data_IF_374371940093
#
_entry.id   IF_374371940093
#
_cell.length_a   1.000
_cell.length_b   1.000
_cell.length_c   1.000
_cell.angle_alpha   90.00
_cell.angle_beta   90.00
_cell.angle_gamma   90.00
#
_symmetry.space_group_name_H-M   'P 1'
#
loop_
_entity.id
_entity.type
_entity.pdbx_description
1 polymer ?
#
# COMPACT_ATOMS: atom_id res chain seq x y z
N UNK A 1 44.45 15.21 -7.77
CA UNK A 1 43.35 15.78 -6.89
C UNK A 1 42.27 16.28 -7.88
N UNK A 2 40.84 15.42 -7.07
CA UNK A 2 40.13 15.52 -7.74
C UNK A 2 39.33 17.02 -7.39
N UNK A 3 38.92 17.74 -9.09
CA UNK A 3 37.99 18.58 -8.33
C UNK A 3 36.63 18.73 -7.77
N UNK A 4 36.54 19.07 -6.90
CA UNK A 4 35.57 18.94 -5.79
C UNK A 4 34.32 19.87 -6.34
N UNK A 5 33.91 20.51 -7.81
CA UNK A 5 33.25 20.82 -8.61
C UNK A 5 32.89 20.35 -9.62
N UNK A 6 33.66 19.15 -10.30
CA UNK A 6 33.83 18.19 -11.64
C UNK A 6 32.21 17.65 -12.18
N UNK A 7 31.52 17.31 -10.69
CA UNK A 7 30.47 16.81 -11.17
C UNK A 7 28.95 17.58 -11.25
N UNK A 8 29.16 18.90 -10.70
CA UNK A 8 28.19 19.30 -10.48
C UNK A 8 27.58 19.92 -12.33
N UNK A 9 26.40 20.13 -12.39
CA UNK A 9 25.58 20.18 -13.68
C UNK A 9 24.37 21.34 -13.16
N UNK A 10 24.55 22.79 -14.13
CA UNK A 10 24.20 23.55 -13.57
C UNK A 10 22.53 23.07 -14.10
N UNK A 11 21.50 24.14 -13.16
CA UNK A 11 19.56 23.90 -13.30
C UNK A 11 19.81 25.41 -13.09
N UNK A 12 18.88 25.58 -14.37
CA UNK A 12 18.89 27.28 -14.24
C UNK A 12 20.06 28.23 -14.05
N UNK A 13 19.73 29.87 -13.70
CA UNK A 13 20.97 30.50 -13.75
C UNK A 13 21.80 30.73 -12.77
N UNK A 14 21.26 30.53 -11.70
CA UNK A 14 21.87 30.27 -9.96
C UNK A 14 21.81 29.12 -9.22
N UNK A 15 21.44 27.76 -9.72
CA UNK A 15 21.74 26.68 -9.07
C UNK A 15 22.66 25.75 -9.74
N UNK A 16 23.14 24.84 -8.75
CA UNK A 16 23.96 24.05 -9.59
C UNK A 16 23.65 22.92 -9.22
N UNK A 17 23.29 21.31 -9.38
CA UNK A 17 23.35 19.81 -8.70
C UNK A 17 24.26 19.25 -9.26
N UNK A 18 24.24 17.76 -8.04
CA UNK A 18 24.90 16.67 -8.30
C UNK A 18 24.03 15.71 -8.19
N UNK A 19 24.33 14.44 -9.08
CA UNK A 19 23.47 12.95 -8.70
C UNK A 19 24.71 12.23 -8.08
N UNK A 20 24.13 11.63 -7.03
CA UNK A 20 25.16 10.22 -6.45
C UNK A 20 24.22 9.13 -6.81
N UNK A 21 24.35 8.32 -7.65
CA UNK A 21 23.71 6.87 -7.58
C UNK A 21 24.43 6.20 -5.98
N UNK A 22 22.92 6.43 -5.36
CA UNK A 22 23.29 5.22 -4.41
C UNK A 22 23.60 3.74 -4.18
N UNK A 23 22.19 3.24 -5.12
CA UNK A 23 22.69 1.92 -5.37
C UNK A 23 22.07 1.85 -6.57
N UNK A 24 22.35 0.69 -7.49
CA UNK A 24 21.97 0.30 -9.01
C UNK A 24 20.75 -0.12 -8.98
N UNK A 25 20.10 -0.33 -9.84
CA UNK A 25 18.15 -0.27 -9.59
C UNK A 25 18.29 -1.80 -10.56
N UNK A 26 17.73 -2.91 -9.88
CA UNK A 26 17.58 -3.69 -10.30
C UNK A 26 16.29 -4.71 -10.44
N UNK A 27 15.52 -3.74 -11.04
CA UNK A 27 14.15 -4.08 -11.15
C UNK A 27 13.84 -4.67 -12.59
N UNK A 28 13.27 -5.99 -12.56
CA UNK A 28 13.14 -6.52 -13.52
C UNK A 28 11.33 -7.02 -13.47
N UNK A 29 10.30 -6.01 -13.84
CA UNK A 29 9.03 -6.16 -13.62
C UNK A 29 7.85 -6.55 -14.58
N UNK A 30 7.56 -7.96 -14.58
CA UNK A 30 6.53 -8.73 -15.20
C UNK A 30 5.83 -8.16 -16.04
N UNK A 31 4.76 -6.53 -15.16
CA UNK A 31 3.85 -6.68 -15.11
C UNK A 31 3.52 -5.04 -14.81
N UNK A 32 2.91 -4.09 -15.22
CA UNK A 32 2.90 -2.97 -15.85
C UNK A 32 2.16 -2.51 -14.58
N UNK A 33 2.70 -1.43 -14.16
CA UNK A 33 2.64 -0.99 -13.02
C UNK A 33 1.08 -0.54 -12.40
N UNK A 34 0.39 -0.19 -13.34
CA UNK A 34 -1.54 0.74 -13.97
C UNK A 34 -1.65 -0.69 -13.79
N UNK A 35 -1.91 -1.95 -13.81
CA UNK A 35 -2.40 -3.08 -13.53
C UNK A 35 -2.41 -3.79 -12.32
N UNK A 36 -1.08 -2.88 -11.15
CA UNK A 36 -0.86 -3.36 -10.10
C UNK A 36 -1.53 -2.37 -9.24
N UNK A 37 -1.69 -3.29 -7.65
CA UNK A 37 -2.03 -2.22 -6.96
C UNK A 37 -0.16 -2.36 -6.20
N UNK A 38 0.00 -0.97 -5.80
CA UNK A 38 1.22 -0.67 -5.38
C UNK A 38 0.93 0.08 -4.09
N UNK A 39 2.26 -0.19 -2.97
CA UNK A 39 2.64 0.42 -1.69
C UNK A 39 3.66 0.26 -1.45
N UNK A 40 4.49 1.29 -1.73
CA UNK A 40 5.86 1.79 -1.02
C UNK A 40 6.12 1.99 0.55
N UNK A 41 7.09 1.66 1.21
CA UNK A 41 6.73 1.42 2.42
C UNK A 41 7.54 3.12 3.24
N UNK A 42 7.68 3.69 4.18
CA UNK A 42 8.06 4.64 4.60
C UNK A 42 9.53 4.58 4.72
N UNK A 43 10.46 5.68 4.61
CA UNK A 43 11.62 5.89 5.01
C UNK A 43 12.27 4.80 3.91
N UNK A 44 12.06 4.89 2.82
CA UNK A 44 12.83 4.27 1.72
C UNK A 44 12.70 2.75 1.89
N UNK A 45 12.02 1.98 2.84
CA UNK A 45 11.36 0.27 2.70
C UNK A 45 10.91 -0.02 1.50
N UNK A 46 10.89 -1.28 1.70
CA UNK A 46 10.23 -1.79 0.73
C UNK A 46 8.78 -1.68 -0.02
N UNK A 47 8.67 -2.03 -1.42
CA UNK A 47 7.91 -1.44 -2.25
C UNK A 47 7.21 -3.02 -2.40
N UNK A 48 6.10 -2.95 -1.95
CA UNK A 48 5.03 -4.14 -2.47
C UNK A 48 4.30 -4.27 -3.62
N UNK A 49 3.66 -5.09 -4.56
CA UNK A 49 3.13 -4.99 -5.92
C UNK A 49 2.25 -6.56 -5.31
N UNK A 50 0.61 -6.34 -6.20
CA UNK A 50 -0.08 -7.13 -6.47
C UNK A 50 -1.01 -6.98 -7.57
N UNK A 51 -0.42 -7.95 -8.40
CA UNK A 51 -1.27 -7.76 -9.61
C UNK A 51 -2.84 -7.62 -9.37
N UNK A 52 -3.47 -6.60 -9.37
CA UNK A 52 -5.10 -6.62 -9.47
C UNK A 52 -6.12 -7.65 -10.96
N UNK A 53 -6.41 -8.80 -10.49
CA UNK A 53 -6.91 -9.58 -10.91
C UNK A 53 -8.50 -8.82 -11.58
N UNK A 54 -8.88 -7.85 -10.41
CA UNK A 54 -10.03 -7.49 -10.43
C UNK A 54 -10.40 -5.82 -11.41
N UNK A 55 -9.74 -5.95 -12.21
CA UNK A 55 -9.41 -4.85 -13.61
C UNK A 55 -10.18 -5.85 -14.68
N UNK A 56 -11.68 -5.16 -14.91
CA UNK A 56 -12.60 -6.01 -15.53
C UNK A 56 -12.32 -6.18 -17.30
N UNK A 57 -10.99 -5.77 -17.40
CA UNK A 57 -10.37 -5.53 -18.37
C UNK A 57 -9.63 -6.94 -19.46
N UNK A 58 -9.04 -7.94 -18.12
CA UNK A 58 -8.33 -9.16 -18.80
C UNK A 58 -9.01 -10.25 -17.79
N UNK A 59 -9.43 -11.75 -18.61
CA UNK A 59 -10.24 -12.56 -17.67
C UNK A 59 -8.88 -13.21 -16.65
N UNK A 60 -9.62 -13.40 -15.36
CA UNK A 60 -8.57 -13.64 -14.31
C UNK A 60 -8.73 -14.94 -14.02
N UNK A 61 -7.76 -15.87 -15.01
CA UNK A 61 -7.42 -17.16 -15.47
C UNK A 61 -6.41 -17.68 -14.53
N UNK A 62 -4.94 -16.46 -14.57
CA UNK A 62 -4.21 -16.31 -12.82
C UNK A 62 -4.41 -15.55 -11.72
N UNK A 63 -4.28 -16.96 -10.23
CA UNK A 63 -4.37 -16.04 -9.22
C UNK A 63 -3.26 -15.54 -9.19
N UNK A 64 -3.75 -14.25 -8.79
CA UNK A 64 -2.64 -13.22 -8.48
C UNK A 64 -1.71 -13.30 -7.53
N UNK A 65 -0.53 -12.53 -7.51
CA UNK A 65 0.67 -13.13 -7.03
C UNK A 65 1.14 -11.17 -5.83
N UNK A 66 1.36 -11.47 -4.94
CA UNK A 66 1.71 -10.37 -4.53
C UNK A 66 3.41 -10.67 -4.18
N UNK A 67 4.28 -9.78 -4.56
CA UNK A 67 5.34 -9.69 -4.53
C UNK A 67 6.09 -7.85 -3.78
N UNK A 68 7.13 -7.98 -3.04
CA UNK A 68 7.80 -7.50 -2.25
C UNK A 68 9.72 -6.95 -2.45
N UNK A 69 9.40 -6.20 -2.74
CA UNK A 69 10.88 -5.66 -3.58
C UNK A 69 11.67 -4.95 -2.51
N UNK A 70 12.80 -4.77 -2.46
CA UNK A 70 13.53 -3.63 -2.00
C UNK A 70 13.37 -2.41 -2.81
N UNK A 71 13.87 -1.12 -2.24
CA UNK A 71 14.01 -0.03 -2.66
C UNK A 71 14.79 -0.06 -4.04
N UNK A 72 15.72 -1.15 -4.38
CA UNK A 72 16.33 -1.17 -5.11
C UNK A 72 15.90 -1.93 -6.32
N UNK A 73 14.61 -2.83 -6.11
CA UNK A 73 14.15 -3.51 -7.15
C UNK A 73 14.69 -4.94 -6.93
N UNK A 74 15.29 -5.23 -5.77
CA UNK A 74 15.99 -6.83 -5.21
C UNK A 74 14.37 -7.88 -4.64
N UNK A 75 13.95 -8.11 -5.36
CA UNK A 75 13.12 -9.57 -4.75
C UNK A 75 12.88 -9.66 -3.68
N UNK A 76 12.31 -9.32 -2.97
CA UNK A 76 12.23 -9.90 -0.95
C UNK A 76 11.69 -10.95 -0.56
N UNK A 77 10.08 -10.87 -1.30
CA UNK A 77 9.33 -12.11 -1.48
C UNK A 77 8.48 -12.31 -2.36
N UNK A 78 7.81 -13.53 -2.51
CA UNK A 78 6.73 -13.76 -3.59
C UNK A 78 5.89 -14.83 -3.54
N UNK A 79 4.32 -14.29 -3.04
CA UNK A 79 3.35 -15.26 -2.82
C UNK A 79 1.90 -15.32 -3.56
N UNK A 80 1.81 -16.25 -4.08
CA UNK A 80 0.47 -16.92 -4.82
C UNK A 80 -0.98 -16.16 -3.41
N UNK A 81 -1.48 -15.22 -3.74
CA UNK A 81 -1.99 -14.77 -3.41
C UNK A 81 -3.66 -15.78 -3.21
N UNK A 82 -3.91 -16.28 -2.30
CA UNK A 82 -5.65 -17.25 -1.86
C UNK A 82 -6.04 -16.55 -1.54
N UNK A 83 -6.51 -15.53 -1.17
CA UNK A 83 -7.14 -14.82 -0.21
C UNK A 83 -7.75 -13.89 -1.16
N UNK A 84 -9.25 -13.74 -1.07
CA UNK A 84 -10.09 -12.94 -1.52
C UNK A 84 -9.81 -11.25 -2.15
N UNK A 85 -10.50 -10.46 -2.81
CA UNK A 85 -10.20 -9.19 -3.77
C UNK A 85 -9.49 -8.60 -2.58
N UNK A 86 -8.56 -8.05 -3.21
CA UNK A 86 -7.84 -6.67 -2.21
C UNK A 86 -8.30 -5.10 -2.93
N UNK A 87 -8.28 -4.08 -1.73
CA UNK A 87 -8.89 -2.60 -2.23
C UNK A 87 -7.73 -2.08 -2.20
N UNK A 88 -7.23 -1.61 -1.08
CA UNK A 88 -5.52 -1.31 -0.86
C UNK A 88 -4.71 -2.38 -0.33
N UNK A 89 -3.17 -2.09 -1.04
CA UNK A 89 -2.22 -1.80 0.15
C UNK A 89 -1.88 -0.65 0.76
N UNK A 90 -0.92 -1.07 2.01
CA UNK A 90 -0.09 0.04 2.63
C UNK A 90 0.48 -0.15 3.60
N UNK A 91 1.88 0.13 3.60
CA UNK A 91 2.73 -0.49 4.95
C UNK A 91 2.33 0.62 6.15
N UNK A 92 2.69 -0.55 7.37
CA UNK A 92 2.21 0.21 8.65
C UNK A 92 3.77 1.17 9.35
N UNK A 93 4.09 1.88 10.08
CA UNK A 93 5.34 2.04 10.72
C UNK A 93 6.23 1.33 10.88
N UNK A 94 5.47 0.27 11.43
CA UNK A 94 7.02 -1.19 11.87
C UNK A 94 7.08 -1.87 11.02
N UNK A 95 6.61 -1.50 9.30
CA UNK A 95 7.50 -2.13 8.28
C UNK A 95 6.35 -3.37 8.25
N UNK A 96 5.27 -3.30 8.51
CA UNK A 96 4.36 -4.67 8.21
C UNK A 96 3.32 -4.10 7.18
N UNK A 97 3.36 -5.51 5.51
CA UNK A 97 2.08 -5.11 4.99
C UNK A 97 0.71 -5.31 5.09
N UNK A 98 -0.28 -4.68 5.04
CA UNK A 98 -1.94 -4.59 5.29
C UNK A 98 -2.18 -4.40 4.07
N UNK A 99 -3.28 -5.58 3.94
CA UNK A 99 -3.60 -5.88 2.41
C UNK A 99 -5.24 -5.69 3.01
N UNK A 100 -5.96 -4.63 2.65
CA UNK A 100 -7.14 -4.96 2.79
C UNK A 100 -8.15 -5.18 2.03
N UNK A 101 -9.34 -6.02 2.27
CA UNK A 101 -10.39 -7.08 1.67
C UNK A 101 -11.75 -6.19 1.39
N UNK A 102 -11.89 -6.91 0.09
CA UNK A 102 -13.38 -5.95 -0.19
C UNK A 102 -14.63 -5.93 0.94
N UNK A 103 -14.45 -7.60 1.42
CA UNK A 103 -15.06 -8.08 2.70
C UNK A 103 -15.09 -7.04 3.76
N UNK A 104 -14.25 -5.79 3.77
CA UNK A 104 -13.04 -5.61 5.42
C UNK A 104 -12.52 -6.46 6.25
N UNK A 105 -11.93 -7.87 5.27
CA UNK A 105 -10.70 -8.71 5.62
C UNK A 105 -9.34 -7.63 5.89
N UNK A 106 -8.43 -7.30 7.12
CA UNK A 106 -7.04 -7.00 6.79
C UNK A 106 -6.09 -8.04 6.99
N UNK A 107 -5.05 -9.08 6.08
CA UNK A 107 -4.08 -9.36 6.14
C UNK A 107 -2.78 -8.59 6.17
N UNK A 108 -1.78 -9.05 7.35
CA UNK A 108 -0.89 -8.65 7.47
C UNK A 108 0.35 -9.39 7.23
N UNK A 109 1.25 -9.18 6.59
CA UNK A 109 2.35 -9.69 6.12
C UNK A 109 3.94 -9.05 6.89
N UNK A 110 4.90 -9.84 7.36
CA UNK A 110 6.24 -9.21 7.57
C UNK A 110 6.91 -8.72 5.85
N UNK A 111 7.97 -8.30 6.13
CA UNK A 111 9.15 -7.69 4.98
C UNK A 111 9.25 -8.87 3.82
N UNK A 112 9.06 -9.89 4.89
CA UNK A 112 9.63 -11.45 4.01
C UNK A 112 8.84 -12.58 3.36
N UNK A 113 7.40 -11.74 3.80
CA UNK A 113 6.19 -12.49 3.04
C UNK A 113 5.51 -13.29 4.16
N UNK A 114 5.84 -13.50 5.69
CA UNK A 114 5.35 -14.21 5.80
C UNK A 114 4.36 -13.42 6.95
N UNK A 115 2.69 -14.43 6.72
CA UNK A 115 1.85 -14.32 7.63
C UNK A 115 1.76 -14.34 9.23
N UNK A 116 1.39 -12.79 9.63
CA UNK A 116 1.69 -12.16 11.31
C UNK A 116 0.32 -12.58 11.48
N UNK A 117 -0.86 -11.75 11.35
CA UNK A 117 -2.05 -11.65 11.85
C UNK A 117 -3.11 -11.41 10.81
N UNK A 118 -4.43 -11.67 11.04
CA UNK A 118 -5.35 -10.98 10.35
C UNK A 118 -6.55 -10.33 11.53
N UNK A 119 -7.06 -8.99 10.81
CA UNK A 119 -8.20 -8.57 11.73
C UNK A 119 -9.46 -7.50 10.69
N UNK A 120 -10.65 -7.57 10.88
CA UNK A 120 -11.87 -7.27 10.24
C UNK A 120 -12.37 -5.93 10.78
N UNK A 121 -12.38 -5.06 9.86
CA UNK A 121 -13.03 -3.77 9.92
C UNK A 121 -14.61 -3.96 10.46
N UNK A 122 -15.13 -4.94 10.89
CA UNK A 122 -16.16 -5.16 11.45
C UNK A 122 -17.28 -5.69 10.48
N UNK A 123 -18.46 -6.27 11.24
CA UNK A 123 -19.58 -7.17 10.57
C UNK A 123 -20.26 -6.36 9.29
N UNK A 124 -20.36 -5.28 9.42
CA UNK A 124 -21.02 -4.10 8.30
C UNK A 124 -20.46 -4.20 7.19
N UNK A 125 -19.57 -4.24 7.03
CA UNK A 125 -18.23 -3.90 5.75
C UNK A 125 -18.69 -5.62 4.63
N UNK A 126 -19.37 -6.53 5.27
CA UNK A 126 -19.77 -7.94 5.01
C UNK A 126 -20.31 -7.48 4.02
N UNK A 127 -21.85 -6.67 4.56
CA UNK A 127 -22.95 -6.26 3.48
C UNK A 127 -22.36 -5.12 2.31
N UNK A 128 -21.48 -4.61 3.07
CA UNK A 128 -22.00 -3.47 1.93
C UNK A 128 -20.38 -2.62 0.67
N UNK A 129 -19.62 -3.87 1.25
CA UNK A 129 -17.85 -4.04 0.89
C UNK A 129 -17.31 -2.60 0.82
N UNK A 130 -15.94 -2.89 1.25
CA UNK A 130 -15.02 -1.81 1.22
C UNK A 130 -14.85 -0.95 -0.36
N UNK A 131 -14.84 -0.08 -0.72
CA UNK A 131 -14.95 0.77 -1.97
C UNK A 131 -13.97 1.51 -2.32
N UNK A 132 -13.04 1.77 -0.94
CA UNK A 132 -11.83 2.67 -0.86
C UNK A 132 -11.64 2.52 0.44
N UNK A 133 -9.73 2.57 0.47
CA UNK A 133 -9.01 2.07 2.19
C UNK A 133 -7.79 3.01 1.76
N UNK A 134 -7.43 3.66 3.09
CA UNK A 134 -6.34 4.38 3.14
C UNK A 134 -5.39 3.87 4.67
N UNK A 135 -3.99 3.24 4.32
CA UNK A 135 -3.39 3.33 5.44
C UNK A 135 -2.76 4.23 5.91
N UNK A 136 -2.32 5.00 7.08
CA UNK A 136 -2.10 5.95 7.76
C UNK A 136 -1.21 6.10 9.03
N UNK A 137 -0.34 7.07 9.31
CA UNK A 137 0.26 7.35 10.44
C UNK A 137 -0.14 8.17 11.53
N UNK A 138 -0.26 7.60 12.79
CA UNK A 138 -0.43 8.37 13.85
C UNK A 138 0.30 7.86 14.90
N UNK A 139 0.43 9.56 15.63
CA UNK A 139 1.34 9.29 17.32
C UNK A 139 1.18 8.24 17.86
N UNK A 140 0.41 7.08 17.86
CA UNK A 140 0.14 5.81 18.10
C UNK A 140 0.19 4.57 17.59
N UNK A 141 1.21 4.98 16.09
CA UNK A 141 1.23 3.50 15.49
C UNK A 141 0.46 3.85 14.23
N UNK A 142 -0.16 2.54 13.33
CA UNK A 142 -0.55 2.67 11.93
C UNK A 142 -2.03 2.60 12.22
N UNK A 143 -2.85 3.63 11.49
CA UNK A 143 -4.22 3.45 11.68
C UNK A 143 -5.04 2.79 10.00
N UNK A 144 -6.02 2.72 9.92
CA UNK A 144 -6.73 2.01 8.84
C UNK A 144 -8.17 2.71 8.82
N UNK A 145 -8.39 3.44 7.70
CA UNK A 145 -9.67 3.90 7.04
C UNK A 145 -9.91 3.17 5.79
N UNK A 146 -11.61 2.94 6.18
CA UNK A 146 -12.12 2.23 4.95
C UNK A 146 -13.36 3.24 4.66
N UNK A 147 -14.07 3.34 3.43
CA UNK A 147 -14.96 3.66 2.37
C UNK A 147 -15.91 2.55 2.51
N UNK A 148 -17.45 2.13 3.02
CA UNK A 148 -17.97 1.04 2.27
C UNK A 148 -19.67 1.45 1.23
N UNK A 149 -19.64 0.53 0.72
CA UNK A 149 -20.83 1.15 -0.46
C UNK A 149 -21.56 1.70 0.17
N UNK A 150 -21.90 1.74 1.67
CA UNK A 150 -22.95 2.39 2.34
C UNK A 150 -22.83 4.36 1.83
N UNK A 151 -21.29 4.45 2.23
CA UNK A 151 -20.61 5.66 1.46
C UNK A 151 -20.50 6.13 3.37
N UNK A 152 -20.39 5.08 4.15
CA UNK A 152 -19.70 5.33 5.31
C UNK A 152 -18.31 5.10 5.86
N UNK A 153 -17.70 5.76 6.47
CA UNK A 153 -15.91 5.66 6.99
C UNK A 153 -16.38 5.19 8.31
N UNK A 154 -15.36 3.78 8.37
CA UNK A 154 -15.15 3.46 9.54
C UNK A 154 -13.55 3.63 9.73
N UNK A 155 -12.92 3.37 11.06
CA UNK A 155 -11.85 3.83 10.59
C UNK A 155 -10.89 3.00 12.38
N UNK A 156 -9.68 2.34 12.20
CA UNK A 156 -8.94 2.61 13.64
C UNK A 156 -7.82 3.11 13.77
N UNK A 157 -7.86 3.81 14.67
CA UNK A 157 -6.28 4.90 14.66
C UNK A 157 -5.25 4.24 14.88
N UNK A 158 -5.14 2.83 15.65
CA UNK A 158 -4.22 2.00 15.13
C UNK A 158 -4.45 0.34 15.41
N UNK A 159 -3.69 -0.45 14.50
CA UNK A 159 -4.36 -1.44 13.67
C UNK A 159 -3.37 -2.99 14.85
N UNK A 160 -2.81 -2.50 16.23
CA UNK A 160 -2.26 -3.38 16.85
C UNK A 160 -3.11 -3.42 18.40
N UNK A 161 -3.89 -2.32 18.31
CA UNK A 161 -5.00 -2.33 19.29
C UNK A 161 -6.58 -1.72 18.37
N UNK A 162 -6.97 -2.78 18.17
CA UNK A 162 -8.04 -2.50 16.83
C UNK A 162 -9.36 -1.51 17.98
N UNK A 163 -9.46 -0.39 17.62
CA UNK A 163 -10.60 0.14 17.77
C UNK A 163 -12.09 0.72 16.73
N UNK A 164 -12.38 0.39 16.17
CA UNK A 164 -13.17 0.82 15.30
C UNK A 164 -14.19 1.90 15.73
N UNK A 165 -13.72 2.98 14.91
CA UNK A 165 -14.69 4.44 14.99
C UNK A 165 -16.09 4.62 13.96
N UNK A 166 -16.84 4.67 13.81
CA UNK A 166 -17.45 5.22 12.69
C UNK A 166 -17.64 6.47 12.88
N UNK A 167 -17.44 7.39 11.85
CA UNK A 167 -17.85 8.96 11.19
C UNK A 167 -18.66 9.34 11.55
N UNK A 168 -19.30 10.20 11.95
CA UNK A 168 -20.60 10.74 11.89
C UNK A 168 -20.34 11.22 10.76
N UNK A 169 -21.91 11.05 9.55
CA UNK A 169 -22.11 11.55 8.64
C UNK A 169 -22.05 12.95 8.55
N UNK A 170 -21.03 13.68 7.87
CA UNK A 170 -21.43 15.42 7.72
C UNK A 170 -22.43 15.97 7.05
N UNK A 171 -23.09 16.96 7.91
CA UNK A 171 -24.77 17.28 7.44
C UNK A 171 -24.77 17.73 6.34
N UNK A 172 -23.40 18.00 5.10
CA UNK A 172 -23.84 18.65 3.96
C UNK A 172 -23.74 16.61 3.12
N UNK A 173 -23.73 15.68 3.23
CA UNK A 173 -23.43 14.39 2.54
C UNK A 173 -24.69 13.71 2.62
N UNK A 174 -26.15 14.55 3.08
CA UNK A 174 -27.09 13.77 2.94
C UNK A 174 -28.25 13.93 1.32
N UNK A 175 -27.58 15.07 1.09
CA UNK A 175 -28.39 15.56 -0.53
C UNK A 175 -27.50 15.19 -1.51
N UNK A 176 -27.54 14.10 -2.52
CA UNK A 176 -27.91 14.40 -3.67
C UNK A 176 -28.47 12.84 -4.47
#
# INVERSE_FOLDING_TARGET
MDCYTANWNPLGDSAFYRKYELYSMDWDLKEELRDCLVAAAPYGGPIALLRNPWRKEKAASVRPVLEIYSASGMPLATLLWKSGPVVSLGWSAEEELLCVQEDGGVLVYGLHGDFRRHFSMGNEVLQNQVLDARIFHTEFGSGVAILTGAHRFTLSANVGDLKLRRMPLSAGMMQS
#
